data_IF_731222236970
#
_entry.id   IF_731222236970
#
_cell.length_a   1.000
_cell.length_b   1.000
_cell.length_c   1.000
_cell.angle_alpha   90.00
_cell.angle_beta   90.00
_cell.angle_gamma   90.00
#
_symmetry.space_group_name_H-M   'P 1'
#
loop_
_entity.id
_entity.type
_entity.pdbx_description
1 polymer ?
#
# COMPACT_ATOMS: atom_id res chain seq x y z
N UNK A 1 -62.62 -14.58 -41.98
CA UNK A 1 -61.78 -15.24 -40.80
C UNK A 1 -60.64 -15.40 -40.98
N UNK A 2 -59.46 -14.66 -40.89
CA UNK A 2 -58.48 -15.15 -39.48
C UNK A 2 -57.40 -15.35 -40.39
N UNK A 3 -56.04 -14.68 -40.21
CA UNK A 3 -55.48 -13.75 -39.29
C UNK A 3 -54.45 -13.93 -40.00
N UNK A 4 -53.59 -12.67 -40.07
CA UNK A 4 -52.14 -12.35 -40.60
C UNK A 4 -50.92 -12.27 -39.44
N UNK A 5 -50.52 -13.44 -39.38
CA UNK A 5 -49.34 -13.62 -38.22
C UNK A 5 -48.17 -12.65 -38.57
N UNK A 6 -48.11 -12.00 -37.89
CA UNK A 6 -46.88 -10.88 -37.93
C UNK A 6 -46.33 -11.05 -36.85
N UNK A 7 -44.77 -11.48 -37.20
CA UNK A 7 -44.08 -11.70 -36.04
C UNK A 7 -42.95 -10.47 -36.32
N UNK A 8 -43.42 -9.65 -35.66
CA UNK A 8 -42.56 -8.43 -34.53
C UNK A 8 -41.89 -8.84 -33.73
N UNK A 9 -40.34 -9.46 -34.20
CA UNK A 9 -38.94 -9.79 -33.75
C UNK A 9 -38.60 -8.24 -33.40
N UNK A 10 -38.96 -7.97 -31.79
CA UNK A 10 -38.26 -7.41 -31.09
C UNK A 10 -37.34 -7.74 -30.91
N UNK A 11 -35.75 -6.65 -31.56
CA UNK A 11 -34.54 -6.94 -31.42
C UNK A 11 -34.37 -6.20 -29.80
N UNK A 12 -34.10 -6.77 -28.94
CA UNK A 12 -33.80 -6.54 -27.65
C UNK A 12 -32.34 -6.07 -28.03
N UNK A 13 -31.61 -4.57 -27.36
CA UNK A 13 -30.24 -4.41 -27.40
C UNK A 13 -29.74 -5.17 -26.64
N UNK A 14 -28.68 -6.08 -27.15
CA UNK A 14 -28.24 -7.40 -26.33
C UNK A 14 -27.32 -6.30 -25.28
N UNK A 15 -27.18 -6.40 -24.26
CA UNK A 15 -26.52 -5.64 -23.08
C UNK A 15 -25.05 -6.48 -23.15
N UNK A 16 -24.29 -5.78 -23.42
CA UNK A 16 -22.74 -5.67 -23.98
C UNK A 16 -22.34 -5.66 -22.09
N UNK A 17 -22.73 -7.01 -21.41
CA UNK A 17 -21.78 -7.78 -20.04
C UNK A 17 -20.33 -7.50 -20.55
N UNK A 18 -19.66 -5.91 -20.50
CA UNK A 18 -17.76 -5.71 -20.40
C UNK A 18 -17.79 -6.73 -19.53
N UNK A 19 -17.11 -7.85 -19.99
CA UNK A 19 -16.18 -8.60 -19.12
C UNK A 19 -15.48 -7.76 -17.90
N UNK A 20 -16.25 -7.83 -16.07
CA UNK A 20 -15.29 -7.09 -15.66
C UNK A 20 -14.50 -7.12 -15.57
N UNK A 21 -13.34 -5.63 -15.62
CA UNK A 21 -12.45 -5.34 -16.15
C UNK A 21 -11.54 -6.00 -14.72
N UNK A 22 -10.49 -7.35 -15.56
CA UNK A 22 -9.28 -8.13 -14.79
C UNK A 22 -8.85 -7.01 -13.93
N UNK A 23 -8.03 -7.75 -12.70
CA UNK A 23 -7.25 -7.36 -12.03
C UNK A 23 -5.91 -6.17 -12.93
N UNK A 24 -6.09 -5.01 -12.83
CA UNK A 24 -5.24 -4.31 -13.29
C UNK A 24 -3.89 -4.96 -14.36
N UNK A 25 -3.66 -4.46 -15.24
CA UNK A 25 -2.17 -4.25 -16.06
C UNK A 25 -1.10 -3.64 -14.97
N UNK A 26 -1.14 -4.24 -14.05
CA UNK A 26 -0.09 -3.49 -13.01
C UNK A 26 1.25 -2.67 -13.72
N UNK A 27 1.51 -1.67 -13.66
CA UNK A 27 2.26 -1.07 -14.54
C UNK A 27 3.08 -1.65 -15.10
N UNK A 28 3.08 -0.45 -16.31
CA UNK A 28 4.44 -1.22 -17.72
C UNK A 28 5.71 -1.60 -16.72
N UNK A 29 6.46 -2.86 -17.03
CA UNK A 29 7.36 -3.20 -16.44
C UNK A 29 8.42 -1.70 -16.16
N UNK A 30 8.72 -0.76 -16.87
CA UNK A 30 9.41 0.35 -16.28
C UNK A 30 8.90 0.89 -14.80
N UNK A 31 7.23 0.98 -14.64
CA UNK A 31 7.45 1.21 -13.40
C UNK A 31 7.26 1.04 -12.20
N UNK A 32 7.02 -0.67 -12.56
CA UNK A 32 7.48 -1.72 -11.88
C UNK A 32 8.93 -1.69 -11.39
N UNK A 33 10.08 -1.56 -12.40
CA UNK A 33 10.96 -1.43 -12.36
C UNK A 33 11.41 -0.25 -11.60
N UNK A 34 11.43 1.33 -11.69
CA UNK A 34 11.28 2.57 -11.19
C UNK A 34 10.70 2.16 -9.60
N UNK A 35 9.81 1.84 -9.36
CA UNK A 35 9.43 1.35 -7.95
C UNK A 35 10.01 0.67 -7.18
N UNK A 36 10.42 -0.53 -7.55
CA UNK A 36 11.57 -1.46 -7.14
C UNK A 36 12.99 -0.75 -6.64
N UNK A 37 13.55 -0.27 -7.68
CA UNK A 37 14.83 0.78 -7.55
C UNK A 37 14.51 1.58 -6.51
N UNK A 38 13.67 2.64 -6.61
CA UNK A 38 13.08 3.78 -5.22
C UNK A 38 13.13 2.76 -4.50
N UNK A 39 12.49 1.78 -3.94
CA UNK A 39 12.63 1.17 -3.05
C UNK A 39 13.74 0.83 -2.23
N UNK A 40 14.30 -0.18 -2.82
CA UNK A 40 15.57 -0.54 -2.51
C UNK A 40 16.64 0.75 -2.25
N UNK A 41 16.39 1.74 -2.90
CA UNK A 41 17.42 2.82 -2.79
C UNK A 41 16.98 4.19 -1.04
N UNK A 42 15.98 3.64 -1.14
CA UNK A 42 15.56 4.22 0.23
C UNK A 42 15.62 3.08 1.51
N UNK A 43 15.36 1.76 0.94
CA UNK A 43 15.61 0.84 2.51
C UNK A 43 16.61 0.27 2.49
N UNK A 44 17.85 0.38 1.76
CA UNK A 44 18.92 -0.18 1.71
C UNK A 44 19.62 0.00 2.98
N UNK A 45 19.19 0.53 4.02
CA UNK A 45 20.27 1.15 5.05
C UNK A 45 18.95 0.06 6.05
N UNK A 46 18.20 -0.60 5.65
CA UNK A 46 17.59 -1.41 6.79
C UNK A 46 17.60 -2.97 6.37
N UNK A 47 18.52 -2.88 5.01
CA UNK A 47 18.52 -4.42 4.62
C UNK A 47 19.48 -5.01 5.58
N UNK A 48 20.82 -4.92 6.17
CA UNK A 48 21.62 -4.91 7.49
C UNK A 48 20.71 -6.29 7.91
N UNK A 49 21.42 -7.12 8.58
CA UNK A 49 20.52 -8.30 9.36
C UNK A 49 21.00 -8.03 11.06
N UNK A 50 20.30 -8.56 11.54
CA UNK A 50 19.90 -8.60 12.96
C UNK A 50 19.09 -6.97 13.51
N UNK A 51 19.46 -6.60 14.34
CA UNK A 51 18.94 -5.65 15.17
C UNK A 51 18.48 -4.36 14.24
N UNK A 52 16.99 -3.53 13.56
CA UNK A 52 17.09 -2.84 12.90
C UNK A 52 17.82 -1.25 13.67
N UNK A 53 18.58 -0.32 13.49
CA UNK A 53 19.45 0.47 13.88
C UNK A 53 19.37 1.81 13.02
N UNK A 54 18.31 2.45 12.89
CA UNK A 54 19.21 3.21 11.69
C UNK A 54 18.61 4.67 12.54
N UNK A 55 19.69 5.61 13.03
CA UNK A 55 19.49 6.57 13.87
C UNK A 55 18.51 6.76 14.91
N UNK A 56 17.45 7.12 14.91
CA UNK A 56 16.33 7.40 16.12
C UNK A 56 15.78 5.73 15.91
N UNK A 57 15.83 4.88 14.93
CA UNK A 57 14.88 3.76 14.84
C UNK A 57 16.18 2.79 15.32
N UNK A 58 15.05 1.89 16.35
CA UNK A 58 15.25 1.05 17.17
C UNK A 58 14.47 -0.52 16.94
N UNK A 59 14.52 -1.25 16.53
CA UNK A 59 13.45 -2.47 16.60
C UNK A 59 14.69 -3.31 16.96
N UNK A 60 14.40 -3.98 17.84
CA UNK A 60 15.12 -5.58 18.74
C UNK A 60 14.02 -6.28 18.00
N UNK A 61 14.94 -7.51 17.51
CA UNK A 61 14.11 -9.19 16.88
C UNK A 61 12.99 -9.64 18.02
N UNK A 62 13.56 -9.82 19.40
CA UNK A 62 12.63 -9.96 19.92
C UNK A 62 12.38 -8.39 21.23
N UNK A 63 11.17 -7.65 20.93
CA UNK A 63 10.92 -6.54 22.04
C UNK A 63 10.21 -7.23 23.22
N UNK A 64 10.17 -6.62 24.29
CA UNK A 64 9.74 -6.76 25.27
C UNK A 64 8.41 -6.36 25.67
N UNK A 65 7.25 -7.24 25.82
CA UNK A 65 5.87 -6.76 26.32
C UNK A 65 5.90 -5.72 27.60
N UNK A 66 6.07 -4.59 27.51
CA UNK A 66 6.14 -3.87 29.03
C UNK A 66 4.85 -3.04 29.07
N UNK A 67 4.42 -2.81 29.75
CA UNK A 67 3.60 -1.01 29.98
C UNK A 67 3.53 -0.10 29.14
N UNK A 68 5.06 0.42 29.11
CA UNK A 68 5.55 1.06 27.79
C UNK A 68 5.04 1.20 26.49
N UNK A 69 4.83 -0.39 25.91
CA UNK A 69 4.64 -0.91 24.43
C UNK A 69 2.81 -0.26 24.58
N UNK A 70 2.28 -0.33 25.66
CA UNK A 70 0.51 -0.15 25.62
C UNK A 70 0.74 1.54 25.59
N UNK A 71 1.76 2.33 25.82
CA UNK A 71 1.86 3.37 26.25
C UNK A 71 1.13 4.18 27.48
N UNK A 72 1.57 3.56 28.67
CA UNK A 72 1.16 3.25 29.62
C UNK A 72 2.54 3.64 30.66
N UNK A 73 3.54 3.74 29.81
CA UNK A 73 5.22 4.15 30.67
C UNK A 73 4.82 5.57 30.41
N UNK A 74 6.35 6.22 31.41
CA UNK A 74 6.73 7.79 31.77
C UNK A 74 6.84 8.45 30.25
N UNK A 75 6.93 8.03 29.08
CA UNK A 75 7.90 8.34 27.86
C UNK A 75 6.49 8.54 27.07
N UNK A 76 6.02 9.84 26.04
CA UNK A 76 5.19 9.81 25.29
C UNK A 76 5.04 8.74 24.53
N UNK A 77 3.87 8.22 24.45
CA UNK A 77 3.04 7.27 24.07
C UNK A 77 3.27 7.90 22.06
N UNK A 78 4.19 7.98 21.42
CA UNK A 78 4.40 8.15 20.05
C UNK A 78 4.77 7.05 19.04
N UNK A 79 4.50 5.46 19.68
CA UNK A 79 5.05 4.27 18.89
C UNK A 79 4.00 3.28 19.35
N UNK A 80 2.56 3.93 20.17
CA UNK A 80 1.69 2.51 20.77
C UNK A 80 0.46 2.90 19.91
N UNK A 81 0.22 1.73 19.15
CA UNK A 81 -0.07 0.53 19.65
C UNK A 81 1.05 -0.47 19.18
N UNK A 82 1.91 0.48 18.02
CA UNK A 82 2.58 0.06 17.23
C UNK A 82 3.60 -1.10 18.30
N UNK A 83 4.22 -0.56 18.84
CA UNK A 83 5.43 -1.16 19.99
C UNK A 83 4.78 -2.66 20.60
N UNK A 84 3.72 -2.63 21.23
CA UNK A 84 2.65 -3.79 21.34
C UNK A 84 2.93 -4.92 20.29
N UNK A 85 2.15 -3.94 19.32
CA UNK A 85 2.03 -5.08 18.13
C UNK A 85 3.49 -5.53 17.84
N UNK A 86 4.64 -5.03 17.79
CA UNK A 86 6.32 -5.65 17.49
C UNK A 86 6.51 -6.91 18.76
N UNK A 87 6.54 -6.21 19.72
CA UNK A 87 6.34 -7.31 20.89
C UNK A 87 5.92 -8.75 21.05
N UNK A 88 4.39 -8.73 20.39
CA UNK A 88 3.64 -9.53 20.33
C UNK A 88 4.38 -10.58 19.16
N UNK A 89 5.02 -9.77 18.39
CA UNK A 89 5.29 -10.00 16.93
C UNK A 89 6.61 -10.95 16.88
N UNK A 90 7.07 -10.04 17.93
CA UNK A 90 8.69 -10.50 18.50
C UNK A 90 8.57 -11.37 19.55
N UNK A 91 7.55 -12.58 20.18
CA UNK A 91 7.54 -13.36 20.63
C UNK A 91 6.92 -14.78 19.35
N UNK A 92 7.02 -14.39 18.13
CA UNK A 92 6.56 -15.46 17.30
C UNK A 92 7.86 -15.87 16.27
N UNK A 93 8.51 -14.28 15.55
CA UNK A 93 9.34 -14.26 14.95
C UNK A 93 10.73 -13.31 15.00
N UNK A 94 11.36 -12.91 14.23
CA UNK A 94 12.39 -11.32 14.40
C UNK A 94 11.10 -10.48 13.95
N UNK A 95 10.76 -9.22 15.03
CA UNK A 95 9.99 -8.58 14.29
C UNK A 95 10.86 -7.48 13.57
N UNK A 96 11.75 -7.41 14.12
CA UNK A 96 12.62 -6.42 12.50
C UNK A 96 12.06 -6.82 10.94
N UNK A 97 12.66 -8.31 11.22
CA UNK A 97 12.06 -9.04 9.74
C UNK A 97 10.92 -8.61 8.88
N UNK A 98 9.85 -8.50 10.30
CA UNK A 98 7.92 -8.01 9.93
C UNK A 98 8.63 -6.30 9.25
N UNK A 99 9.15 -5.55 9.95
CA UNK A 99 8.72 -4.06 10.04
C UNK A 99 9.64 -4.10 8.23
N UNK A 100 10.22 -4.81 7.80
CA UNK A 100 11.33 -4.61 6.90
C UNK A 100 10.17 -5.32 5.96
N UNK A 101 9.48 -6.13 5.72
CA UNK A 101 9.03 -6.91 5.07
C UNK A 101 7.61 -6.19 4.39
N UNK A 102 7.32 -5.17 5.45
CA UNK A 102 6.04 -4.47 5.48
C UNK A 102 6.52 -3.32 4.70
N UNK A 103 7.50 -2.49 4.88
CA UNK A 103 8.10 -1.62 4.34
C UNK A 103 8.31 -1.90 2.76
N UNK A 104 8.69 -3.24 2.17
CA UNK A 104 9.38 -3.26 1.00
C UNK A 104 8.03 -3.69 0.57
N UNK A 105 6.84 -3.90 0.83
CA UNK A 105 5.73 -4.67 0.16
C UNK A 105 4.46 -3.02 0.22
N UNK A 106 4.68 -2.13 1.17
CA UNK A 106 3.71 -0.97 1.12
C UNK A 106 4.59 -0.42 0.21
N UNK A 107 6.03 -0.33 0.10
CA UNK A 107 6.81 0.83 -0.90
C UNK A 107 6.30 0.47 -2.16
N UNK A 108 6.21 -0.96 -2.46
CA UNK A 108 5.81 -1.34 -4.29
C UNK A 108 4.54 -1.10 -3.82
N UNK A 109 3.77 -1.50 -2.88
CA UNK A 109 1.96 -1.37 -3.49
C UNK A 109 1.84 -0.28 -3.67
N UNK A 110 2.48 0.71 -3.18
CA UNK A 110 2.13 2.06 -2.65
C UNK A 110 2.44 2.84 -4.24
N UNK A 111 3.98 2.22 -4.79
CA UNK A 111 4.50 3.04 -5.63
C UNK A 111 3.30 2.54 -7.18
N UNK A 112 2.97 1.70 -6.92
CA UNK A 112 2.14 0.74 -8.40
C UNK A 112 1.34 1.59 -8.44
N UNK A 113 0.53 1.55 -7.35
CA UNK A 113 -0.90 2.38 -6.92
C UNK A 113 -1.06 4.07 -7.45
N UNK A 114 0.18 4.37 -6.79
CA UNK A 114 0.08 6.07 -7.09
C UNK A 114 0.48 6.25 -8.82
N UNK A 115 1.26 5.51 -9.86
CA UNK A 115 1.35 5.24 -10.91
C UNK A 115 0.02 4.78 -11.35
N UNK A 116 -0.77 4.16 -11.34
CA UNK A 116 -2.03 3.87 -11.42
C UNK A 116 -3.22 5.12 -11.47
N UNK A 117 -2.96 5.23 -9.93
CA UNK A 117 -3.60 6.55 -10.24
C UNK A 117 -3.61 7.82 -10.89
N UNK A 118 -2.10 7.74 -11.15
CA UNK A 118 -2.40 9.22 -11.89
C UNK A 118 -2.50 9.03 -13.11
N UNK A 119 -2.02 7.79 -13.94
CA UNK A 119 -2.95 6.98 -15.15
C UNK A 119 -4.38 7.37 -15.13
N UNK A 120 -5.09 7.19 -14.37
CA UNK A 120 -6.63 6.96 -13.83
C UNK A 120 -7.33 8.15 -13.61
N UNK A 121 -6.56 9.31 -13.20
CA UNK A 121 -7.50 10.52 -12.55
C UNK A 121 -6.96 11.42 -13.73
N UNK A 122 -5.80 11.84 -14.31
CA UNK A 122 -5.19 12.43 -14.75
C UNK A 122 -4.41 12.36 -16.52
N UNK A 123 -4.71 11.06 -16.36
CA UNK A 123 -4.45 10.57 -17.80
C UNK A 123 -3.03 10.23 -17.95
N UNK A 124 -1.97 10.57 -17.44
CA UNK A 124 -0.66 10.91 -16.77
C UNK A 124 -0.12 9.48 -17.72
N UNK A 125 0.99 10.21 -19.14
CA UNK A 125 2.04 9.16 -19.64
C UNK A 125 3.11 8.48 -19.41
N UNK A 126 4.00 7.87 -19.11
CA UNK A 126 4.93 7.47 -18.45
C UNK A 126 5.79 8.03 -17.44
N UNK A 127 6.00 8.98 -18.29
CA UNK A 127 6.97 10.54 -17.20
C UNK A 127 5.81 10.65 -16.04
N UNK A 128 4.75 10.84 -16.33
CA UNK A 128 3.88 11.45 -14.98
C UNK A 128 3.69 10.40 -13.87
N UNK A 129 3.47 8.62 -14.56
CA UNK A 129 3.33 7.92 -13.20
C UNK A 129 4.71 7.60 -12.97
N UNK A 130 6.11 7.92 -13.63
CA UNK A 130 7.34 8.00 -12.76
C UNK A 130 7.51 8.62 -12.14
N UNK A 131 6.86 10.04 -11.88
CA UNK A 131 6.58 11.56 -11.22
C UNK A 131 5.98 10.90 -10.01
N UNK A 132 4.89 10.35 -9.98
CA UNK A 132 4.23 10.02 -8.93
C UNK A 132 4.56 9.10 -8.33
N UNK A 133 5.33 7.89 -8.49
CA UNK A 133 5.89 6.79 -7.82
C UNK A 133 7.36 7.97 -6.96
N UNK A 134 8.11 8.70 -7.67
CA UNK A 134 9.09 9.64 -7.01
C UNK A 134 8.45 10.40 -6.18
N UNK A 135 7.42 11.48 -6.57
CA UNK A 135 7.16 12.14 -5.55
C UNK A 135 6.31 11.63 -4.38
N UNK A 136 5.70 10.14 -4.52
CA UNK A 136 5.58 9.46 -3.06
C UNK A 136 6.58 9.15 -2.24
N UNK A 137 7.33 8.16 -2.95
CA UNK A 137 8.48 7.57 -2.43
C UNK A 137 9.56 8.62 -2.05
N UNK A 138 10.64 9.11 -2.54
CA UNK A 138 11.58 9.67 -2.57
C UNK A 138 11.23 11.58 -2.70
N UNK A 139 10.39 11.98 -1.30
CA UNK A 139 10.43 13.13 -0.68
C UNK A 139 11.21 13.18 0.81
N UNK A 140 11.11 14.46 1.36
CA UNK A 140 11.88 14.53 2.80
C UNK A 140 11.16 14.59 3.56
N UNK A 141 9.90 13.94 3.62
CA UNK A 141 9.10 13.88 4.52
C UNK A 141 8.97 12.64 4.82
N UNK A 142 8.91 11.17 3.43
CA UNK A 142 9.63 10.03 3.76
C UNK A 142 10.76 9.17 4.34
N UNK A 143 11.94 10.31 4.23
CA UNK A 143 12.89 10.06 4.75
C UNK A 143 13.26 10.48 6.03
N UNK A 144 12.70 11.27 6.29
CA UNK A 144 13.14 11.96 7.86
C UNK A 144 12.51 10.90 8.69
N UNK A 145 11.01 10.42 8.51
CA UNK A 145 10.25 9.76 8.85
C UNK A 145 10.60 8.38 9.60
N UNK A 146 11.59 8.04 8.04
CA UNK A 146 12.29 6.17 8.78
C UNK A 146 13.65 6.88 9.15
N UNK A 147 14.29 7.67 9.04
CA UNK A 147 15.43 8.21 10.46
C UNK A 147 15.27 8.27 11.77
N UNK A 148 13.45 8.91 11.80
CA UNK A 148 12.95 8.75 13.34
C UNK A 148 12.46 8.13 13.98
N UNK A 149 12.38 6.36 12.87
CA UNK A 149 11.58 5.34 13.27
C UNK A 149 10.13 5.30 13.45
N UNK A 150 9.86 6.44 12.72
CA UNK A 150 8.30 6.37 12.60
C UNK A 150 8.00 5.93 10.55
N UNK A 151 8.31 4.52 11.17
CA UNK A 151 8.30 3.78 9.74
C UNK A 151 6.81 3.66 9.27
N UNK A 152 5.81 2.92 10.22
CA UNK A 152 4.36 2.96 10.27
C UNK A 152 3.59 4.17 9.58
N UNK A 153 4.01 5.27 9.85
CA UNK A 153 3.50 6.60 9.20
C UNK A 153 3.80 6.47 8.37
N UNK A 154 5.20 6.25 7.65
CA UNK A 154 5.89 6.48 6.51
C UNK A 154 4.53 5.54 5.60
N UNK A 155 4.76 4.05 6.27
CA UNK A 155 3.55 2.83 5.78
C UNK A 155 2.36 3.35 5.33
N UNK A 156 1.86 4.49 6.21
CA UNK A 156 0.25 4.46 6.16
C UNK A 156 -0.07 5.39 5.13
N UNK A 157 1.00 6.15 5.13
CA UNK A 157 1.13 7.35 3.89
C UNK A 157 1.52 6.63 2.98
N UNK A 158 2.10 5.92 2.34
CA UNK A 158 2.80 5.18 0.91
C UNK A 158 1.83 4.36 0.51
N UNK A 159 0.49 3.79 1.71
CA UNK A 159 -0.35 2.78 1.24
C UNK A 159 -2.00 3.90 0.32
N UNK A 160 -1.61 5.12 0.86
CA UNK A 160 -2.71 6.10 0.38
C UNK A 160 -3.37 6.16 -0.71
N UNK A 161 -2.39 5.91 -1.96
CA UNK A 161 -2.85 5.36 -3.29
C UNK A 161 -3.63 4.26 -3.86
N UNK A 162 -2.81 3.04 -3.07
CA UNK A 162 -3.15 2.07 -3.30
C UNK A 162 -5.24 1.82 -2.76
N UNK A 163 -4.89 2.40 -1.14
CA UNK A 163 -6.37 2.20 -0.82
C UNK A 163 -7.21 3.54 -1.82
N UNK A 164 -7.34 4.65 -2.42
CA UNK A 164 -7.65 4.73 -2.96
C UNK A 164 -8.17 4.12 -4.41
N UNK A 165 -7.09 3.36 -5.04
CA UNK A 165 -7.41 2.90 -6.19
C UNK A 165 -7.83 1.51 -5.82
N UNK A 166 -8.61 0.92 -4.46
CA UNK A 166 -9.23 0.21 -4.16
C UNK A 166 -10.80 -0.05 -3.98
N UNK A 167 -10.55 1.31 -2.79
CA UNK A 167 -12.03 2.02 -3.15
C UNK A 167 -12.63 2.34 -4.73
N UNK A 168 -11.64 3.24 -5.82
CA UNK A 168 -12.42 3.52 -7.32
C UNK A 168 -12.45 2.00 -7.78
N UNK A 169 -11.95 0.66 -7.84
CA UNK A 169 -12.10 -0.60 -8.64
C UNK A 169 -13.63 -1.39 -7.73
N UNK A 170 -14.39 -0.46 -6.37
CA UNK A 170 -15.66 -1.38 -5.75
C UNK A 170 -14.89 -2.20 -5.00
N UNK A 171 -13.87 -2.53 -4.66
CA UNK A 171 -13.78 -3.61 -3.56
C UNK A 171 -14.70 -3.89 -2.47
N UNK A 172 -16.08 -4.74 -2.88
CA UNK A 172 -17.08 -4.86 -2.34
C UNK A 172 -17.16 -5.64 -1.16
N UNK A 173 -15.93 -5.97 -0.81
CA UNK A 173 -15.70 -6.73 1.44
C UNK A 173 -15.60 -5.73 2.32
N UNK A 174 -15.29 -4.27 1.55
CA UNK A 174 -15.77 -3.24 2.72
C UNK A 174 -17.04 -2.94 2.97
N UNK A 175 -17.77 -3.10 1.63
CA UNK A 175 -19.21 -2.01 1.24
C UNK A 175 -19.97 -3.59 2.38
N UNK A 176 -20.00 -4.56 1.86
CA UNK A 176 -20.75 -5.44 3.09
C UNK A 176 -20.68 -5.50 4.27
N UNK A 177 -19.80 -4.84 5.02
CA UNK A 177 -20.22 -4.49 6.84
C UNK A 177 -20.65 -3.20 6.47
N UNK A 178 -21.17 -2.48 5.85
CA UNK A 178 -21.48 -0.98 5.89
C UNK A 178 -23.31 -1.34 5.74
N UNK A 179 -23.52 -2.45 5.42
CA UNK A 179 -25.55 -2.54 5.44
C UNK A 179 -25.66 -3.68 6.56
#
# INVERSE_FOLDING_TARGET
MTIASGSTGTTEPAVRHSPPAGFARFGTPVVFGWTFLLSLALLWPLASPGMLLLRDMVVPPHPALTDAAFGLGDSAARATPQDAVLAWVGGLTDAGAVVRLLLVAGFLFGGLAAAELARRTVGAGLLGQLAAVTMLLWNPFTVERLLQGQWSLVLAMVLLPAIVVAGLQGAAWWRATAM
#
